data_IF_994964399826
#
_entry.id   IF_994964399826
#
_cell.length_a   1.000
_cell.length_b   1.000
_cell.length_c   1.000
_cell.angle_alpha   90.00
_cell.angle_beta   90.00
_cell.angle_gamma   90.00
#
_symmetry.space_group_name_H-M   'P 1'
#
loop_
_entity.id
_entity.type
_entity.pdbx_description
1 polymer ?
#
# COMPACT_ATOMS: atom_id res chain seq x y z
N UNK A 1 35.10 -2.87 -53.03
CA UNK A 1 35.30 -3.30 -52.18
C UNK A 1 36.10 -3.00 -50.93
N UNK A 2 35.10 -3.11 -49.36
CA UNK A 2 34.30 -4.56 -49.25
C UNK A 2 33.52 -3.78 -47.95
N UNK A 3 32.52 -4.24 -48.23
CA UNK A 3 31.59 -4.46 -47.41
C UNK A 3 31.61 -4.08 -45.60
N UNK A 4 30.49 -3.46 -45.46
CA UNK A 4 30.10 -3.57 -43.67
C UNK A 4 29.21 -2.32 -43.24
N UNK A 5 27.79 -2.53 -44.28
CA UNK A 5 26.79 -3.38 -43.45
C UNK A 5 26.98 -3.65 -42.30
N UNK A 6 27.32 -2.93 -41.09
CA UNK A 6 26.74 -2.96 -39.90
C UNK A 6 25.32 -2.99 -39.85
N UNK A 7 24.36 -3.80 -40.18
CA UNK A 7 23.40 -4.27 -39.83
C UNK A 7 23.30 -4.00 -38.18
N UNK A 8 21.85 -3.33 -37.88
CA UNK A 8 21.58 -3.73 -36.83
C UNK A 8 22.13 -3.80 -35.65
N UNK A 9 21.54 -3.08 -34.35
CA UNK A 9 20.94 -3.36 -33.64
C UNK A 9 20.74 -2.46 -32.74
N UNK A 10 20.12 -1.35 -33.13
CA UNK A 10 19.26 -0.45 -31.98
C UNK A 10 18.48 -1.36 -31.00
N UNK A 11 17.98 -1.46 -29.77
CA UNK A 11 16.99 -2.71 -29.37
C UNK A 11 16.26 -0.93 -28.81
N UNK A 12 15.00 -0.94 -29.75
CA UNK A 12 13.77 -0.06 -29.49
C UNK A 12 13.42 -0.64 -27.96
N UNK A 13 13.45 -0.54 -27.43
CA UNK A 13 12.95 -1.33 -26.21
C UNK A 13 10.96 -0.91 -26.48
N UNK A 14 10.64 -1.79 -27.06
CA UNK A 14 9.02 -2.32 -27.23
C UNK A 14 8.73 -2.17 -25.81
N UNK A 15 7.70 -0.95 -25.73
CA UNK A 15 6.81 -1.07 -24.67
C UNK A 15 5.80 -2.58 -24.88
N UNK A 16 6.10 -3.35 -24.05
CA UNK A 16 5.04 -4.68 -23.96
C UNK A 16 3.88 -4.50 -23.28
N UNK A 17 2.74 -4.12 -24.09
CA UNK A 17 1.32 -3.92 -24.04
C UNK A 17 1.24 -4.89 -23.56
N UNK A 18 0.97 -5.96 -22.29
CA UNK A 18 0.44 -7.16 -22.19
C UNK A 18 -0.42 -6.91 -21.20
N UNK A 19 -1.75 -7.27 -21.22
CA UNK A 19 -2.83 -6.92 -20.50
C UNK A 19 -2.57 -8.35 -19.57
N UNK A 20 -0.90 -8.30 -18.90
CA UNK A 20 -0.99 -9.37 -17.91
C UNK A 20 -1.10 -8.71 -16.21
N UNK A 21 -2.45 -8.57 -16.42
CA UNK A 21 -3.18 -8.52 -14.73
C UNK A 21 -2.68 -9.71 -13.97
N UNK A 22 -1.30 -9.81 -13.69
CA UNK A 22 -0.80 -10.42 -12.54
C UNK A 22 -0.84 -10.48 -11.45
N UNK A 23 -2.63 -10.50 -11.26
CA UNK A 23 -3.48 -10.65 -9.86
C UNK A 23 -3.09 -12.17 -9.43
N UNK A 24 -2.24 -12.85 -9.71
CA UNK A 24 -2.07 -14.55 -8.71
C UNK A 24 -2.09 -13.66 -6.97
N UNK A 25 -3.10 -13.61 -6.38
CA UNK A 25 -2.93 -14.16 -5.16
C UNK A 25 -4.29 -14.35 -4.94
N UNK A 26 -4.82 -16.45 -5.48
CA UNK A 26 -5.72 -17.26 -5.47
C UNK A 26 -5.41 -17.43 -3.53
N UNK A 27 -6.21 -16.67 -2.67
CA UNK A 27 -6.87 -17.15 -1.71
C UNK A 27 -8.17 -18.29 -1.84
N UNK A 28 -7.75 -19.33 -2.63
CA UNK A 28 -8.91 -20.49 -2.38
C UNK A 28 -9.42 -20.65 -1.02
N UNK A 29 -10.09 -19.87 0.01
CA UNK A 29 -10.45 -19.80 0.78
C UNK A 29 -11.91 -19.18 0.05
N UNK A 30 -13.11 -19.83 0.30
CA UNK A 30 -14.44 -19.18 0.46
C UNK A 30 -15.11 -17.95 1.16
N UNK A 31 -14.42 -17.04 1.12
CA UNK A 31 -14.45 -15.54 1.44
C UNK A 31 -15.38 -14.80 1.02
N UNK A 32 -16.46 -14.65 0.84
CA UNK A 32 -17.02 -13.26 -0.04
C UNK A 32 -16.63 -12.35 -0.40
N UNK A 33 -16.82 -11.70 -1.00
CA UNK A 33 -16.15 -10.66 -2.31
C UNK A 33 -16.53 -9.34 -1.20
N UNK A 34 -17.33 -9.34 -0.34
CA UNK A 34 -16.97 -8.44 0.51
C UNK A 34 -15.87 -8.43 1.77
N UNK A 35 -16.13 -9.64 2.28
CA UNK A 35 -14.63 -9.94 3.00
C UNK A 35 -13.55 -9.94 2.14
N UNK A 36 -12.91 -10.01 0.80
CA UNK A 36 -12.04 -9.52 0.48
C UNK A 36 -12.04 -7.87 0.05
N UNK A 37 -12.99 -7.03 -0.28
CA UNK A 37 -12.91 -6.19 -0.32
C UNK A 37 -12.72 -5.12 1.01
N UNK A 38 -13.36 -5.66 2.02
CA UNK A 38 -12.72 -5.20 3.55
C UNK A 38 -11.18 -5.54 3.95
N UNK A 39 -10.67 -6.81 3.66
CA UNK A 39 -9.18 -6.80 3.58
C UNK A 39 -8.51 -5.95 2.75
N UNK A 40 -8.87 -6.19 1.48
CA UNK A 40 -8.01 -5.09 0.60
C UNK A 40 -8.27 -3.86 1.32
N UNK A 41 -8.93 -2.73 1.97
CA UNK A 41 -9.11 -1.88 2.49
C UNK A 41 -8.18 -1.65 3.65
N UNK A 42 -8.37 -2.89 4.31
CA UNK A 42 -7.46 -2.74 6.19
C UNK A 42 -6.38 -2.89 5.35
N UNK A 43 -5.51 -3.58 4.79
CA UNK A 43 -4.12 -3.16 4.04
C UNK A 43 -3.88 -2.02 3.72
N UNK A 44 -4.67 -1.11 3.02
CA UNK A 44 -4.99 0.11 2.49
C UNK A 44 -4.60 1.22 4.03
N UNK A 45 -5.67 1.04 4.81
CA UNK A 45 -5.47 1.50 5.84
C UNK A 45 -4.45 1.40 6.85
N UNK A 46 -3.89 0.49 6.96
CA UNK A 46 -2.83 -0.05 7.42
C UNK A 46 -1.24 0.50 6.93
N UNK A 47 -1.54 0.65 5.57
CA UNK A 47 -0.05 1.17 4.60
C UNK A 47 -0.07 2.75 5.64
N UNK A 48 -1.57 3.56 5.15
CA UNK A 48 -1.82 5.02 5.33
C UNK A 48 -1.46 5.47 6.84
N UNK A 49 -1.86 4.41 7.45
CA UNK A 49 -1.18 4.29 9.24
C UNK A 49 0.37 4.22 9.38
N UNK A 50 0.83 3.51 8.90
CA UNK A 50 2.00 3.38 8.81
C UNK A 50 3.03 4.50 8.16
N UNK A 51 2.74 5.38 7.22
CA UNK A 51 2.78 6.10 6.44
C UNK A 51 3.02 8.00 7.38
N UNK A 52 1.05 8.08 8.00
CA UNK A 52 1.34 8.47 9.37
C UNK A 52 2.46 8.52 10.52
N UNK A 53 2.81 7.46 10.98
CA UNK A 53 3.69 7.28 11.66
C UNK A 53 5.07 7.76 11.38
N UNK A 54 5.74 7.26 10.34
CA UNK A 54 6.94 7.64 9.46
C UNK A 54 7.24 9.09 9.64
N UNK A 55 5.74 9.50 8.94
CA UNK A 55 5.78 11.08 9.07
C UNK A 55 6.05 12.10 10.46
N UNK A 56 5.18 11.19 11.35
CA UNK A 56 5.37 11.85 12.93
C UNK A 56 6.51 11.75 13.45
N UNK A 57 7.46 10.48 12.98
CA UNK A 57 8.92 10.19 13.08
C UNK A 57 10.12 11.20 12.92
N UNK A 58 9.60 11.35 11.92
CA UNK A 58 10.27 12.43 11.07
C UNK A 58 10.47 13.71 11.39
N UNK A 59 9.18 13.70 11.77
CA UNK A 59 8.85 15.14 12.30
C UNK A 59 9.24 15.46 13.38
N UNK A 60 9.48 14.53 14.51
CA UNK A 60 10.39 14.49 15.88
C UNK A 60 11.08 14.48 15.59
N UNK A 61 11.86 13.86 14.49
CA UNK A 61 13.90 14.16 14.79
C UNK A 61 14.39 15.34 14.13
N UNK A 62 13.02 16.56 13.03
CA UNK A 62 13.94 17.85 13.40
C UNK A 62 13.83 18.33 14.43
N UNK A 63 14.35 18.36 15.45
CA UNK A 63 14.49 18.51 17.16
C UNK A 63 13.68 19.72 17.43
N UNK A 64 12.76 21.00 16.60
CA UNK A 64 12.08 21.53 16.73
C UNK A 64 10.47 20.88 15.97
N UNK A 65 9.40 20.45 16.57
CA UNK A 65 8.73 19.76 15.77
C UNK A 65 7.89 20.70 15.86
N UNK A 66 6.48 20.84 14.92
CA UNK A 66 5.44 21.74 15.11
C UNK A 66 4.47 20.93 15.90
N UNK A 67 4.14 21.78 16.90
CA UNK A 67 3.17 20.88 18.13
C UNK A 67 1.71 20.61 17.51
N UNK A 68 1.37 21.77 16.98
CA UNK A 68 0.13 21.81 16.28
C UNK A 68 -0.15 20.75 15.06
N UNK A 69 1.12 20.62 14.21
CA UNK A 69 1.02 19.49 13.11
C UNK A 69 1.23 18.25 13.59
N UNK A 70 2.13 17.79 14.82
CA UNK A 70 2.18 16.92 15.45
C UNK A 70 0.92 16.36 16.20
N UNK A 71 0.11 17.36 16.89
CA UNK A 71 -1.39 16.80 17.33
C UNK A 71 -2.55 16.66 16.34
N UNK A 72 -2.36 17.56 14.88
CA UNK A 72 -3.38 17.04 13.95
C UNK A 72 -3.04 15.38 13.76
N UNK A 73 -1.59 15.20 13.59
CA UNK A 73 -0.92 13.75 12.94
C UNK A 73 -1.62 12.60 13.82
N UNK A 74 -0.88 12.83 15.11
CA UNK A 74 -1.66 11.64 15.90
C UNK A 74 -2.95 11.89 16.08
N UNK A 75 -3.70 13.01 15.92
CA UNK A 75 -5.43 12.46 16.08
C UNK A 75 -5.58 11.99 14.60
N UNK A 76 -5.08 11.86 13.44
CA UNK A 76 -5.49 11.19 11.79
C UNK A 76 -5.29 9.76 12.35
N UNK A 77 -3.94 9.61 12.72
CA UNK A 77 -3.55 8.25 13.49
C UNK A 77 -4.55 7.18 14.03
N UNK A 78 -4.79 8.63 15.25
CA UNK A 78 -5.95 7.65 16.00
C UNK A 78 -7.31 7.51 15.64
N UNK A 79 -7.92 8.34 14.43
CA UNK A 79 -8.88 7.96 13.79
C UNK A 79 -8.41 6.84 12.58
N UNK A 80 -7.34 6.49 12.25
CA UNK A 80 -6.92 5.80 11.37
C UNK A 80 -7.15 4.01 12.12
N UNK A 81 -6.59 3.85 13.11
CA UNK A 81 -6.51 2.99 13.96
C UNK A 81 -7.99 2.36 14.48
N UNK A 82 -8.90 3.47 14.71
CA UNK A 82 -10.25 3.08 15.23
C UNK A 82 -11.01 2.59 13.82
N UNK A 83 -10.80 2.91 12.82
CA UNK A 83 -11.22 2.30 11.42
C UNK A 83 -10.42 0.91 11.11
N UNK A 84 -9.21 0.86 11.42
CA UNK A 84 -8.56 -0.52 11.54
C UNK A 84 -9.24 -1.33 12.31
N UNK A 85 -9.57 -1.48 13.54
CA UNK A 85 -10.15 -1.97 14.80
C UNK A 85 -11.42 -2.45 14.41
N UNK A 86 -11.93 -1.08 13.86
CA UNK A 86 -13.70 -1.81 13.32
C UNK A 86 -13.67 -2.62 12.01
N UNK A 87 -12.81 -2.53 10.84
CA UNK A 87 -12.62 -3.31 9.86
C UNK A 87 -12.45 -4.97 10.77
N UNK A 88 -11.23 -4.92 11.33
CA UNK A 88 -10.31 -5.81 12.05
C UNK A 88 -11.85 -6.52 12.45
N UNK A 89 -12.60 -5.85 13.54
CA UNK A 89 -13.72 -6.37 14.29
C UNK A 89 -14.82 -7.37 13.33
N UNK A 90 -15.05 -6.73 12.26
CA UNK A 90 -15.90 -6.92 11.39
C UNK A 90 -15.18 -8.40 10.59
N UNK A 91 -13.90 -8.45 10.16
CA UNK A 91 -13.30 -9.39 9.34
C UNK A 91 -12.83 -10.40 10.67
N UNK A 92 -12.61 -10.49 11.44
CA UNK A 92 -11.87 -11.32 12.73
C UNK A 92 -12.73 -11.24 14.09
N UNK A 93 -14.29 -11.80 13.97
CA UNK A 93 -15.21 -11.52 14.87
C UNK A 93 -14.78 -13.00 16.14
N UNK A 94 -13.56 -13.08 15.77
CA UNK A 94 -12.95 -15.20 17.00
C UNK A 94 -12.24 -14.56 17.53
N UNK A 95 -10.78 -13.90 17.70
CA UNK A 95 -9.79 -13.85 17.80
C UNK A 95 -9.87 -12.84 19.70
N UNK A 96 -10.53 -11.73 19.60
CA UNK A 96 -10.63 -10.61 20.57
C UNK A 96 -11.81 -11.07 21.84
N UNK A 97 -11.66 -12.67 22.96
CA UNK A 97 -12.17 -12.98 23.84
C UNK A 97 -11.84 -13.36 24.92
#
# INVERSE_FOLDING_TARGET
MRTGDSDRDTPTLTIVEGPNLLKVVGDDLGLSEEERTLRARLSQLRQEHRDLDAAIDALLATGSPDQLQLTRMKKRKLSLRDLISKIEDELLPDIIA
#
